data_IF_069425169109
#
_entry.id   IF_069425169109
#
_cell.length_a   1.000
_cell.length_b   1.000
_cell.length_c   1.000
_cell.angle_alpha   90.00
_cell.angle_beta   90.00
_cell.angle_gamma   90.00
#
_symmetry.space_group_name_H-M   'P 1'
#
loop_
_entity.id
_entity.type
_entity.pdbx_description
1 polymer ?
#
# COMPACT_ATOMS: atom_id res chain seq x y z
N UNK A 1 -2.28 18.88 -3.66
CA UNK A 1 -1.49 17.27 -4.50
C UNK A 1 -0.97 17.56 -2.68
N UNK A 2 -0.55 15.90 -2.21
CA UNK A 2 0.07 15.71 -1.22
C UNK A 2 1.79 14.88 -1.08
N UNK A 3 2.77 15.45 -0.79
CA UNK A 3 4.01 14.59 -0.40
C UNK A 3 4.03 14.26 -0.22
N UNK A 4 2.92 13.25 0.78
CA UNK A 4 3.13 11.86 1.43
C UNK A 4 2.04 11.70 2.09
N UNK A 5 1.96 10.17 1.41
CA UNK A 5 0.52 9.50 1.94
C UNK A 5 0.70 8.57 2.50
N UNK A 6 -0.08 8.08 3.86
CA UNK A 6 0.02 6.71 4.17
C UNK A 6 -1.35 5.76 4.06
N UNK A 7 -0.96 4.50 3.20
CA UNK A 7 -2.44 4.29 3.41
C UNK A 7 -2.30 2.29 3.74
N UNK A 8 -3.13 2.66 4.91
CA UNK A 8 -3.04 1.48 5.91
C UNK A 8 -4.72 1.30 6.10
N UNK A 9 -5.43 0.83 4.81
CA UNK A 9 -6.95 -0.28 4.71
C UNK A 9 -7.16 -0.89 5.78
N UNK A 10 -8.49 -1.31 6.40
CA UNK A 10 -8.70 -2.42 6.84
C UNK A 10 -8.35 -3.81 6.06
N UNK A 11 -8.48 -4.64 6.68
CA UNK A 11 -8.25 -6.08 5.44
C UNK A 11 -10.11 -6.42 5.27
N UNK A 12 -10.43 -5.62 6.04
CA UNK A 12 -11.94 -6.16 6.23
C UNK A 12 -12.84 -5.07 7.12
N UNK A 13 -14.00 -4.20 6.64
CA UNK A 13 -14.49 -3.53 7.56
C UNK A 13 -16.60 -3.67 6.72
N UNK A 14 -16.92 -3.20 7.50
CA UNK A 14 -18.22 -2.97 7.45
C UNK A 14 -19.28 -1.50 7.45
N UNK A 15 -19.79 -1.08 6.77
CA UNK A 15 -19.88 0.14 7.31
C UNK A 15 -21.51 -0.02 6.69
N UNK A 16 -21.93 1.44 7.11
CA UNK A 16 -23.33 1.63 6.62
C UNK A 16 -23.64 1.75 4.92
N UNK A 17 -22.42 2.08 4.34
CA UNK A 17 -22.52 1.81 2.88
C UNK A 17 -22.00 0.53 1.60
N UNK A 18 -21.85 -0.38 3.00
CA UNK A 18 -21.83 -1.32 2.73
C UNK A 18 -19.88 -2.41 3.15
N UNK A 19 -19.94 -3.42 2.31
CA UNK A 19 -18.44 -4.15 3.04
C UNK A 19 -17.29 -3.89 2.69
N UNK A 20 -16.44 -3.53 3.40
CA UNK A 20 -14.93 -3.20 2.49
C UNK A 20 -14.18 -4.74 2.09
N UNK A 21 -13.54 -4.79 1.35
CA UNK A 21 -12.80 -5.80 1.22
C UNK A 21 -11.47 -5.47 0.65
N UNK A 22 -10.50 -5.85 1.17
CA UNK A 22 -8.73 -5.40 1.00
C UNK A 22 -8.64 -5.69 -0.72
N UNK A 23 -8.69 -6.88 -1.04
CA UNK A 23 -8.69 -7.35 -2.34
C UNK A 23 -9.64 -7.21 -3.66
N UNK A 24 -10.40 -6.76 -3.46
CA UNK A 24 -11.69 -6.00 -3.89
C UNK A 24 -11.61 -4.23 -4.25
N UNK A 25 -11.80 -4.12 -2.96
CA UNK A 25 -11.84 -2.20 -2.83
C UNK A 25 -10.55 -1.86 -3.11
N UNK A 26 -9.30 -2.04 -2.66
CA UNK A 26 -8.24 -1.21 -2.67
C UNK A 26 -7.89 -0.36 -3.79
N UNK A 27 -7.99 -0.99 -4.93
CA UNK A 27 -8.06 -0.29 -5.78
C UNK A 27 -8.79 0.90 -6.49
N UNK A 28 -9.60 1.30 -5.86
CA UNK A 28 -10.06 2.36 -5.67
C UNK A 28 -9.79 3.34 -5.23
N UNK A 29 -9.35 2.86 -3.58
CA UNK A 29 -7.94 3.85 -2.99
C UNK A 29 -6.78 4.32 -3.43
N UNK A 30 -6.69 3.26 -4.11
CA UNK A 30 -5.26 3.12 -5.46
C UNK A 30 -5.21 4.37 -5.96
N UNK A 31 -6.32 4.40 -6.89
CA UNK A 31 -6.55 5.27 -8.06
C UNK A 31 -6.81 6.89 -7.52
N UNK A 32 -7.16 7.09 -5.92
CA UNK A 32 -7.55 8.14 -6.29
C UNK A 32 -6.52 8.67 -5.10
N UNK A 33 -5.45 7.80 -4.63
CA UNK A 33 -4.38 7.80 -4.07
C UNK A 33 -3.16 8.98 -5.14
N UNK A 34 -3.52 7.77 -6.37
CA UNK A 34 -2.69 8.36 -7.68
C UNK A 34 -2.90 9.65 -7.78
N UNK A 35 -4.22 9.98 -7.93
CA UNK A 35 -4.59 11.78 -8.52
C UNK A 35 -4.16 12.60 -7.55
N UNK A 36 -4.02 12.46 -6.32
CA UNK A 36 -3.83 13.54 -5.35
C UNK A 36 -1.93 13.58 -5.06
N UNK A 37 -1.56 12.49 -5.16
CA UNK A 37 -0.25 12.34 -4.82
C UNK A 37 0.84 12.99 -5.91
N UNK A 38 1.52 13.86 -5.36
CA UNK A 38 2.44 15.16 -5.91
C UNK A 38 3.72 14.28 -6.86
N UNK A 39 3.77 15.00 -7.96
CA UNK A 39 4.88 13.98 -8.23
C UNK A 39 6.80 14.18 -7.59
N UNK A 40 7.19 12.74 -7.17
CA UNK A 40 8.19 12.99 -6.43
C UNK A 40 7.48 12.33 -5.32
N UNK A 41 6.06 12.59 -4.90
CA UNK A 41 5.35 12.32 -3.62
C UNK A 41 6.05 10.77 -2.92
N UNK A 42 5.82 10.54 -1.65
CA UNK A 42 5.93 9.49 -1.47
C UNK A 42 4.96 8.85 -0.85
N UNK A 43 4.60 7.59 -1.33
CA UNK A 43 3.59 6.33 -0.72
C UNK A 43 3.79 5.54 -0.01
N UNK A 44 3.38 5.50 1.53
CA UNK A 44 3.95 4.17 2.65
C UNK A 44 2.27 3.11 2.41
N UNK A 45 2.74 2.34 2.17
CA UNK A 45 1.33 1.15 1.82
C UNK A 45 1.34 0.02 3.33
N UNK A 46 0.26 -0.11 3.67
CA UNK A 46 0.84 -1.12 5.01
C UNK A 46 -0.14 -2.02 4.79
N UNK A 47 -0.50 -3.32 5.54
CA UNK A 47 -1.66 -4.28 5.49
C UNK A 47 -1.20 -5.00 6.48
N UNK A 48 -2.28 -5.85 7.38
CA UNK A 48 -2.03 -7.11 8.21
C UNK A 48 -2.80 -7.75 7.22
N UNK A 49 -3.39 -7.88 6.59
CA UNK A 49 -4.22 -8.88 5.70
C UNK A 49 -3.28 -10.26 5.73
N UNK A 50 -4.30 -11.31 6.17
CA UNK A 50 -3.04 -12.37 6.52
C UNK A 50 -3.36 -13.15 4.51
N UNK A 51 -4.04 -12.89 4.31
CA UNK A 51 -4.40 -13.50 2.70
C UNK A 51 -3.03 -13.00 1.61
N UNK A 52 -2.53 -12.00 1.95
CA UNK A 52 -1.06 -11.41 1.41
C UNK A 52 0.22 -11.49 2.12
N UNK A 53 1.40 -11.78 1.39
CA UNK A 53 2.33 -12.27 2.60
C UNK A 53 2.93 -11.05 1.20
N UNK A 54 3.98 -10.50 1.86
CA UNK A 54 5.02 -8.61 1.21
C UNK A 54 4.71 -9.14 -0.19
N UNK A 55 5.53 -9.91 -0.49
CA UNK A 55 5.87 -9.92 -2.57
C UNK A 55 4.13 -9.68 -2.94
N UNK A 56 3.24 -10.56 -2.32
CA UNK A 56 1.93 -10.37 -2.70
C UNK A 56 1.20 -8.65 -2.82
N UNK A 57 1.19 -8.49 -1.67
CA UNK A 57 1.05 -7.30 -1.37
C UNK A 57 1.31 -6.42 -2.59
N UNK A 58 2.66 -6.04 -2.64
CA UNK A 58 3.72 -4.81 -2.98
C UNK A 58 3.12 -5.64 -4.44
N UNK A 59 3.08 -6.87 -5.47
CA UNK A 59 2.51 -7.05 -6.88
C UNK A 59 1.10 -6.82 -6.78
N UNK A 60 0.00 -6.69 -6.14
CA UNK A 60 -0.83 -6.08 -6.56
C UNK A 60 -1.16 -4.65 -6.56
N UNK A 61 -0.52 -4.11 -5.22
CA UNK A 61 -0.36 -2.64 -5.51
C UNK A 61 0.98 -2.03 -6.96
N UNK A 62 1.35 -2.94 -7.46
CA UNK A 62 2.09 -2.51 -8.18
C UNK A 62 1.75 -2.46 -9.58
N UNK A 63 0.19 -3.45 -9.72
CA UNK A 63 -0.17 -3.95 -10.80
C UNK A 63 -1.48 -3.00 -11.02
N UNK A 64 -1.73 -2.41 -10.06
CA UNK A 64 -2.81 -1.08 -10.08
C UNK A 64 -2.69 -0.06 -10.16
N UNK A 65 -1.34 0.24 -9.90
CA UNK A 65 -0.69 1.28 -10.72
C UNK A 65 0.47 1.58 -11.67
N UNK A 66 -0.33 0.87 -12.95
CA UNK A 66 0.37 0.20 -13.47
C UNK A 66 0.85 1.45 -14.59
N UNK A 67 -0.07 2.23 -14.36
CA UNK A 67 -0.29 3.42 -15.53
C UNK A 67 0.49 4.68 -14.88
N UNK A 68 1.04 4.55 -14.12
CA UNK A 68 1.89 6.02 -13.49
C UNK A 68 3.33 5.09 -12.97
N UNK A 69 4.55 5.81 -12.85
CA UNK A 69 5.61 5.18 -12.61
C UNK A 69 5.60 5.46 -11.27
N UNK A 70 6.07 4.55 -10.78
CA UNK A 70 6.36 4.32 -8.93
C UNK A 70 7.63 3.71 -8.87
N UNK A 71 8.88 4.03 -8.72
CA UNK A 71 9.62 3.14 -8.13
C UNK A 71 9.77 2.68 -6.03
N UNK A 72 10.65 1.76 -6.36
CA UNK A 72 10.36 1.40 -4.59
C UNK A 72 11.61 2.37 -4.28
N UNK A 73 10.90 2.63 -2.32
CA UNK A 73 11.67 3.15 -1.05
C UNK A 73 12.13 2.21 -0.51
N UNK A 74 13.25 2.40 0.11
CA UNK A 74 13.67 1.92 1.02
C UNK A 74 12.99 2.75 2.60
N UNK A 75 12.61 1.62 3.39
CA UNK A 75 11.80 1.90 4.56
C UNK A 75 12.52 2.42 5.66
N UNK A 76 12.90 3.13 6.39
CA UNK A 76 14.17 3.26 7.24
C UNK A 76 13.34 2.47 8.49
N UNK A 77 13.53 1.12 8.63
CA UNK A 77 13.51 0.47 9.25
C UNK A 77 14.12 -0.76 9.72
N UNK A 78 14.14 -0.75 10.06
CA UNK A 78 14.89 -2.06 10.76
C UNK A 78 13.76 -2.43 11.88
N UNK A 79 13.06 -2.01 12.49
CA UNK A 79 12.00 -2.28 12.80
C UNK A 79 11.40 -3.52 12.28
N UNK A 80 11.29 -3.60 11.00
CA UNK A 80 10.69 -4.60 10.43
C UNK A 80 11.39 -5.70 10.74
N UNK A 81 12.57 -5.89 10.66
CA UNK A 81 13.14 -7.01 11.07
C UNK A 81 12.42 -8.01 12.32
N UNK A 82 12.14 -6.84 13.35
CA UNK A 82 11.51 -7.83 14.91
C UNK A 82 10.23 -8.30 14.17
N UNK A 83 9.47 -7.85 13.42
CA UNK A 83 8.10 -8.55 12.54
C UNK A 83 8.50 -9.40 11.62
N UNK A 84 9.22 -9.56 10.76
CA UNK A 84 9.61 -9.98 9.75
C UNK A 84 9.61 -11.72 9.98
N UNK A 85 9.84 -11.93 11.33
CA UNK A 85 9.87 -13.66 11.77
C UNK A 85 8.44 -14.22 11.31
N UNK A 86 7.21 -12.79 11.40
CA UNK A 86 5.76 -13.42 11.74
C UNK A 86 5.49 -13.07 10.31
N UNK A 87 5.92 -13.10 9.24
CA UNK A 87 5.77 -12.60 7.79
C UNK A 87 4.19 -13.01 7.66
N UNK A 88 3.74 -13.43 8.35
CA UNK A 88 2.28 -14.72 7.92
C UNK A 88 1.59 -13.96 8.46
N UNK A 89 1.28 -13.34 9.39
CA UNK A 89 0.33 -12.72 10.25
C UNK A 89 0.59 -11.28 10.73
N UNK A 90 1.83 -10.63 10.77
CA UNK A 90 2.43 -9.40 10.78
C UNK A 90 1.87 -8.64 9.90
N UNK A 91 2.41 -7.07 10.11
CA UNK A 91 2.05 -5.72 9.11
C UNK A 91 3.07 -6.25 8.15
N UNK A 92 2.60 -6.05 7.09
CA UNK A 92 3.27 -5.82 5.69
C UNK A 92 3.42 -4.05 5.50
N UNK A 93 4.50 -3.81 4.90
CA UNK A 93 4.80 -2.68 4.42
C UNK A 93 6.03 -2.36 3.42
N UNK A 94 5.54 -1.07 2.27
CA UNK A 94 6.74 -1.10 1.38
C UNK A 94 6.69 0.19 0.79
N UNK A 95 7.40 0.67 0.81
CA UNK A 95 6.98 2.22 0.02
C UNK A 95 7.29 2.75 -1.81
N UNK A 96 6.91 3.26 -1.85
CA UNK A 96 6.75 3.87 -3.13
C UNK A 96 7.08 5.46 -3.66
N UNK A 97 7.32 5.90 -4.26
CA UNK A 97 7.86 6.93 -4.72
C UNK A 97 7.29 7.55 -6.16
N UNK A 98 6.50 8.40 -6.53
CA UNK A 98 5.86 8.81 -7.44
C UNK A 98 6.90 9.66 -8.33
N UNK A 99 7.10 8.68 -9.17
CA UNK A 99 8.07 9.12 -10.17
C UNK A 99 7.90 10.59 -11.06
N UNK A 100 8.55 10.86 -12.26
CA UNK A 100 8.12 12.22 -12.70
C UNK A 100 8.27 11.29 -14.16
N UNK A 101 7.01 11.85 -14.99
CA UNK A 101 6.77 10.81 -16.28
C UNK A 101 8.02 11.48 -17.14
#
# INVERSE_FOLDING_TARGET
SFDLIICDPPSFSRSSNGLFRIQHDLIDILQQIDKILALNGQLLLCTNYEGWNKDSFERYVRTKLSKTRYRNIDLPDSDSDTFSKNAHTGLKSFGLQKAVT
#
